data_IF_780451065148
#
_entry.id   IF_780451065148
#
_cell.length_a   1.000
_cell.length_b   1.000
_cell.length_c   1.000
_cell.angle_alpha   90.00
_cell.angle_beta   90.00
_cell.angle_gamma   90.00
#
_symmetry.space_group_name_H-M   'P 1'
#
loop_
_entity.id
_entity.type
_entity.pdbx_description
1 polymer ?
#
# COMPACT_ATOMS: atom_id res chain seq x y z
N UNK A 1 -13.36 35.19 58.97
CA UNK A 1 -12.13 34.13 59.09
C UNK A 1 -12.85 33.85 57.79
N UNK A 2 -12.36 34.57 56.37
CA UNK A 2 -12.35 34.32 55.55
C UNK A 2 -11.18 33.25 54.66
N UNK A 3 -11.78 32.15 54.06
CA UNK A 3 -10.61 31.09 53.30
C UNK A 3 -10.89 32.17 52.19
N UNK A 4 -9.58 32.30 51.91
CA UNK A 4 -8.70 32.58 50.48
C UNK A 4 -8.80 31.31 49.88
N UNK A 5 -9.40 30.98 48.98
CA UNK A 5 -9.29 29.58 47.90
C UNK A 5 -7.87 30.49 46.88
N UNK A 6 -7.00 29.50 47.53
CA UNK A 6 -5.61 29.82 46.50
C UNK A 6 -6.13 29.10 45.67
N UNK A 7 -6.22 29.73 44.18
CA UNK A 7 -6.61 28.71 42.80
C UNK A 7 -5.25 28.72 42.42
N UNK A 8 -4.56 27.36 42.20
CA UNK A 8 -3.39 26.93 41.75
C UNK A 8 -3.30 27.50 40.55
N UNK A 9 -2.76 28.40 39.84
CA UNK A 9 -2.41 28.94 38.49
C UNK A 9 -1.78 28.03 37.27
N UNK A 10 -1.28 27.07 38.63
CA UNK A 10 -0.20 25.46 37.24
C UNK A 10 -1.21 24.73 36.66
N UNK A 11 -2.75 24.40 37.59
CA UNK A 11 -3.81 23.41 36.33
C UNK A 11 -4.32 24.24 35.45
N UNK A 12 -4.19 25.20 34.73
CA UNK A 12 -4.66 26.10 33.89
C UNK A 12 -4.35 25.89 32.54
N UNK A 13 -2.32 25.58 32.68
CA UNK A 13 -1.28 25.65 32.00
C UNK A 13 -1.27 24.40 31.03
N UNK A 14 -1.47 23.27 32.01
CA UNK A 14 -1.35 21.83 31.09
C UNK A 14 -2.56 21.40 30.74
N UNK A 15 -3.50 21.79 30.95
CA UNK A 15 -4.78 21.50 30.34
C UNK A 15 -4.78 21.89 28.84
N UNK A 16 -4.19 23.25 29.08
CA UNK A 16 -4.22 23.86 27.39
C UNK A 16 -2.89 23.12 26.49
N UNK A 17 -1.75 22.75 27.32
CA UNK A 17 -0.80 21.77 26.08
C UNK A 17 -1.23 20.57 25.64
N UNK A 18 -2.26 20.10 26.63
CA UNK A 18 -2.82 18.32 25.94
C UNK A 18 -3.44 18.49 24.84
N UNK A 19 -4.41 19.96 24.88
CA UNK A 19 -5.67 19.89 23.93
C UNK A 19 -4.72 20.30 22.24
N UNK A 20 -3.58 20.72 22.48
CA UNK A 20 -3.11 21.16 21.07
C UNK A 20 -2.30 19.94 20.36
N UNK A 21 -1.83 19.07 21.44
CA UNK A 21 -1.26 17.83 21.09
C UNK A 21 -1.88 16.90 20.05
N UNK A 22 -3.00 17.11 20.13
CA UNK A 22 -3.70 15.89 19.70
C UNK A 22 -4.61 16.10 18.07
N UNK A 23 -4.08 16.95 17.67
CA UNK A 23 -4.78 17.91 16.49
C UNK A 23 -3.48 17.41 15.46
N UNK A 24 -1.96 17.23 15.57
CA UNK A 24 -1.31 16.91 14.36
C UNK A 24 -1.12 15.47 14.18
N UNK A 25 -2.08 15.80 12.90
CA UNK A 25 -1.78 14.23 12.28
C UNK A 25 -0.28 13.64 12.33
N UNK A 26 -0.30 12.35 13.12
CA UNK A 26 1.26 12.00 12.95
C UNK A 26 1.98 11.65 11.60
N UNK A 27 2.93 12.55 11.51
CA UNK A 27 3.57 12.38 10.26
C UNK A 27 4.07 11.01 9.41
N UNK A 28 4.42 9.96 10.54
CA UNK A 28 4.58 8.74 10.58
C UNK A 28 3.34 8.48 10.03
N UNK A 29 2.25 8.23 10.15
CA UNK A 29 0.98 7.70 9.88
C UNK A 29 0.42 8.43 8.48
N UNK A 30 0.59 9.77 8.16
CA UNK A 30 0.72 10.47 6.89
C UNK A 30 1.62 9.70 5.39
N UNK A 31 2.93 9.71 5.73
CA UNK A 31 4.23 9.09 5.08
C UNK A 31 3.52 7.48 4.81
N UNK A 32 2.88 6.75 5.83
CA UNK A 32 3.03 5.43 6.15
C UNK A 32 1.77 5.08 4.90
N UNK A 33 0.61 5.59 4.91
CA UNK A 33 -0.59 6.08 4.09
C UNK A 33 -0.49 6.32 2.72
N UNK A 34 0.07 7.43 2.92
CA UNK A 34 0.62 7.79 1.39
C UNK A 34 1.49 6.86 0.43
N UNK A 35 2.45 6.31 1.08
CA UNK A 35 3.41 5.07 0.51
C UNK A 35 2.57 4.20 0.10
N UNK A 36 1.32 3.71 0.98
CA UNK A 36 0.77 2.66 0.61
C UNK A 36 -0.45 2.98 -0.47
N UNK A 37 -0.65 4.24 -0.37
CA UNK A 37 -1.58 4.85 -1.99
C UNK A 37 -0.71 4.72 -2.93
N UNK A 38 0.35 5.15 -2.93
CA UNK A 38 1.21 5.16 -3.82
C UNK A 38 1.57 3.68 -4.76
N UNK A 39 2.12 2.45 -3.73
CA UNK A 39 2.02 1.38 -3.75
C UNK A 39 0.73 0.45 -4.89
N UNK A 40 -0.68 1.26 -3.77
CA UNK A 40 -1.90 0.47 -4.47
C UNK A 40 -2.17 1.07 -5.35
N UNK A 41 -1.91 2.28 -6.00
CA UNK A 41 -2.01 2.98 -7.21
C UNK A 41 -1.21 2.28 -8.44
N UNK A 42 0.35 2.09 -7.98
CA UNK A 42 0.40 1.40 -8.98
C UNK A 42 0.85 0.02 -9.50
N UNK A 43 -0.16 -0.81 -8.54
CA UNK A 43 -0.37 -2.46 -8.87
C UNK A 43 -1.70 -2.17 -9.32
N UNK A 44 -2.78 -1.59 -9.22
CA UNK A 44 -4.02 -1.17 -9.73
C UNK A 44 -3.88 -0.78 -11.55
N UNK A 45 -2.69 -0.16 -11.74
CA UNK A 45 -2.56 1.01 -13.03
C UNK A 45 -1.64 -0.53 -13.75
N UNK A 46 -0.72 -1.34 -13.06
CA UNK A 46 -0.65 -2.50 -13.90
C UNK A 46 -1.23 -3.71 -14.22
N UNK A 47 -2.20 -3.77 -13.29
CA UNK A 47 -3.36 -4.34 -14.01
C UNK A 47 -4.39 -4.12 -14.74
N UNK A 48 -4.64 -2.77 -14.67
CA UNK A 48 -5.37 -2.18 -15.48
C UNK A 48 -5.02 -2.20 -17.18
N UNK A 49 -3.27 -1.83 -17.41
CA UNK A 49 -2.62 -1.51 -18.61
C UNK A 49 -2.52 -2.90 -19.05
N UNK A 50 -3.03 -4.22 -18.19
CA UNK A 50 -2.54 -5.46 -18.35
C UNK A 50 -3.72 -6.15 -19.18
N UNK A 51 -4.99 -5.44 -18.48
CA UNK A 51 -6.14 -6.18 -18.83
C UNK A 51 -6.92 -5.50 -20.56
N UNK A 52 -6.22 -4.13 -20.60
CA UNK A 52 -6.61 -3.07 -21.77
C UNK A 52 -6.26 -3.01 -23.17
N UNK A 53 -4.30 -3.31 -22.65
CA UNK A 53 -3.82 -2.91 -23.66
C UNK A 53 -2.21 -3.75 -23.72
N UNK A 54 -2.59 -5.48 -23.18
CA UNK A 54 -1.55 -6.42 -22.95
C UNK A 54 -1.01 -6.95 -23.86
N UNK A 55 -1.95 -7.34 -24.89
CA UNK A 55 -1.75 -8.05 -26.30
C UNK A 55 -0.63 -7.21 -26.64
N UNK A 56 -0.59 -5.68 -26.91
CA UNK A 56 0.09 -5.01 -27.41
C UNK A 56 1.33 -5.04 -27.23
N UNK A 57 1.44 -4.96 -25.67
CA UNK A 57 2.67 -4.75 -24.70
C UNK A 57 3.23 -6.20 -24.52
N UNK A 58 2.93 -7.58 -24.51
CA UNK A 58 3.72 -8.71 -24.47
C UNK A 58 3.59 -8.83 -25.73
N UNK A 59 3.49 -8.42 -27.01
CA UNK A 59 3.73 -9.42 -28.44
C UNK A 59 5.23 -8.89 -28.88
N UNK A 60 5.66 -7.69 -28.47
CA UNK A 60 6.97 -7.10 -28.95
C UNK A 60 8.16 -7.90 -27.69
N UNK A 61 7.66 -8.00 -26.60
CA UNK A 61 8.63 -8.81 -25.59
C UNK A 61 8.77 -10.17 -25.53
N UNK A 62 7.75 -10.78 -26.55
CA UNK A 62 7.48 -12.28 -26.64
C UNK A 62 8.66 -12.07 -27.97
N UNK A 63 8.43 -11.33 -28.88
CA UNK A 63 9.05 -11.54 -30.04
C UNK A 63 10.52 -11.49 -29.93
N UNK A 64 11.19 -9.83 -28.72
CA UNK A 64 12.69 -10.32 -28.49
C UNK A 64 12.97 -11.53 -27.76
N UNK A 65 12.30 -11.71 -26.90
CA UNK A 65 12.26 -13.26 -26.29
C UNK A 65 13.22 -14.40 -27.08
N UNK A 66 12.09 -14.57 -27.95
CA UNK A 66 12.50 -15.66 -29.20
C UNK A 66 13.58 -15.21 -30.09
N UNK A 67 14.10 -14.06 -30.04
CA UNK A 67 14.90 -13.75 -30.87
C UNK A 67 16.33 -13.31 -30.07
N UNK A 68 16.24 -13.51 -29.19
CA UNK A 68 17.67 -13.46 -27.79
C UNK A 68 17.65 -14.81 -27.65
N UNK A 69 16.81 -15.34 -26.37
CA UNK A 69 16.88 -16.30 -25.74
C UNK A 69 16.49 -17.83 -26.28
N UNK A 70 15.51 -17.81 -27.11
CA UNK A 70 14.64 -18.90 -26.99
C UNK A 70 15.01 -19.47 -28.95
N UNK A 71 15.56 -18.50 -29.44
CA UNK A 71 16.02 -18.79 -31.08
C UNK A 71 15.79 -19.94 -31.37
N UNK A 72 16.43 -21.46 -30.63
CA UNK A 72 16.31 -22.57 -30.69
C UNK A 72 14.92 -22.87 -30.90
N UNK A 73 14.33 -22.38 -29.72
CA UNK A 73 12.36 -22.94 -29.92
C UNK A 73 11.59 -22.35 -31.09
N UNK A 74 12.25 -20.87 -31.56
CA UNK A 74 11.76 -20.47 -32.91
C UNK A 74 11.74 -20.96 -34.10
N UNK A 75 13.10 -21.72 -33.93
CA UNK A 75 13.59 -22.30 -35.00
C UNK A 75 13.21 -23.61 -35.79
N UNK A 76 12.74 -24.60 -34.35
CA UNK A 76 12.31 -25.98 -34.77
C UNK A 76 10.63 -25.52 -34.89
N UNK A 77 9.59 -24.34 -34.86
CA UNK A 77 8.48 -24.44 -35.92
C UNK A 77 7.44 -24.86 -34.59
N UNK A 78 7.89 -25.50 -33.60
CA UNK A 78 7.24 -26.03 -32.57
C UNK A 78 5.94 -24.90 -31.46
N UNK A 79 6.31 -23.93 -31.43
CA UNK A 79 5.86 -22.91 -31.03
C UNK A 79 6.11 -21.06 -32.04
N UNK A 80 4.73 -20.82 -31.93
CA UNK A 80 4.86 -19.66 -33.13
C UNK A 80 4.63 -18.38 -32.03
N UNK A 81 5.61 -17.46 -32.41
CA UNK A 81 5.09 -16.10 -31.65
C UNK A 81 3.54 -15.50 -30.75
N UNK A 82 2.64 -15.79 -31.59
CA UNK A 82 1.42 -16.17 -31.62
C UNK A 82 0.80 -17.34 -30.52
N UNK A 83 1.18 -18.29 -30.50
CA UNK A 83 1.23 -19.10 -29.13
C UNK A 83 1.36 -19.12 -27.76
N UNK A 84 2.80 -18.48 -28.00
CA UNK A 84 3.57 -18.15 -26.93
C UNK A 84 2.87 -16.90 -25.98
N UNK A 85 2.21 -15.62 -27.07
CA UNK A 85 1.82 -14.59 -27.08
C UNK A 85 0.52 -14.75 -25.63
N UNK A 86 -0.20 -15.78 -26.56
CA UNK A 86 -1.65 -16.68 -25.99
C UNK A 86 -1.18 -17.05 -24.47
N UNK A 87 -0.55 -17.82 -24.46
CA UNK A 87 -0.16 -18.47 -22.75
C UNK A 87 0.50 -17.64 -22.42
N UNK A 88 1.36 -16.75 -22.53
CA UNK A 88 1.76 -15.34 -21.81
C UNK A 88 0.44 -14.47 -21.56
N UNK A 89 -0.56 -14.25 -21.93
CA UNK A 89 -1.67 -13.49 -21.95
C UNK A 89 -2.45 -13.91 -20.45
N UNK A 90 -2.84 -15.54 -21.05
CA UNK A 90 -3.64 -16.28 -19.73
C UNK A 90 -2.81 -16.20 -18.24
N UNK A 91 -1.65 -15.97 -18.35
CA UNK A 91 -1.02 -16.06 -17.24
C UNK A 91 -0.61 -14.47 -16.81
N UNK A 92 -0.97 -13.48 -17.80
CA UNK A 92 -0.73 -11.96 -17.10
C UNK A 92 -1.89 -11.39 -17.15
N UNK A 93 -2.89 -12.28 -17.44
CA UNK A 93 -4.30 -11.75 -16.87
C UNK A 93 -5.17 -12.45 -15.76
N UNK A 94 -4.31 -13.46 -15.53
CA UNK A 94 -4.66 -14.11 -13.97
C UNK A 94 -3.80 -13.11 -13.16
N UNK A 95 -2.63 -12.90 -13.60
CA UNK A 95 -1.71 -11.96 -12.00
C UNK A 95 -2.42 -10.88 -12.17
N UNK A 96 -3.08 -10.08 -13.38
CA UNK A 96 -4.05 -8.91 -13.42
C UNK A 96 -4.34 -8.60 -12.47
N UNK A 97 -5.91 -9.58 -12.62
CA UNK A 97 -6.85 -9.65 -11.81
C UNK A 97 -6.83 -9.61 -9.90
N UNK A 98 -5.26 -10.82 -9.61
CA UNK A 98 -4.56 -10.49 -8.57
C UNK A 98 -4.21 -9.37 -7.99
N UNK A 99 -3.67 -8.61 -9.07
CA UNK A 99 -3.01 -7.04 -8.69
C UNK A 99 -4.09 -6.32 -8.42
N UNK A 100 -5.39 -5.99 -9.43
CA UNK A 100 -6.65 -5.31 -9.06
C UNK A 100 -7.14 -5.72 -7.52
N UNK A 101 -7.40 -7.01 -7.13
CA UNK A 101 -7.61 -7.33 -5.49
C UNK A 101 -6.83 -6.87 -4.55
N UNK A 102 -5.45 -7.31 -4.69
CA UNK A 102 -4.37 -6.74 -3.88
C UNK A 102 -4.63 -5.11 -3.72
N UNK A 103 -4.09 -4.33 -5.09
CA UNK A 103 -4.62 -2.83 -5.22
C UNK A 103 -5.44 -2.31 -4.54
N UNK A 104 -6.71 -2.69 -4.78
CA UNK A 104 -7.75 -2.11 -4.09
C UNK A 104 -7.91 -2.37 -2.53
N UNK A 105 -7.47 -4.03 -2.09
CA UNK A 105 -7.76 -3.90 -0.42
C UNK A 105 -6.43 -2.68 -0.01
N UNK A 106 -5.42 -2.73 -0.62
CA UNK A 106 -4.42 -1.90 -0.22
C UNK A 106 -4.51 -0.79 -0.33
N UNK A 107 -5.37 0.03 -1.51
CA UNK A 107 -5.75 1.21 -1.16
C UNK A 107 -6.62 1.91 -0.22
N UNK A 108 -7.87 1.00 -0.05
CA UNK A 108 -8.97 1.00 0.85
C UNK A 108 -8.03 0.82 2.70
N UNK A 109 -7.02 0.20 2.88
CA UNK A 109 -6.36 -0.01 4.05
C UNK A 109 -5.65 1.23 3.96
N UNK A 110 -4.74 1.96 3.24
CA UNK A 110 -4.31 2.86 3.38
C UNK A 110 -4.95 3.90 3.48
N UNK A 111 -6.13 4.50 3.15
CA UNK A 111 -6.73 5.29 3.01
C UNK A 111 -7.48 5.02 4.93
N UNK A 112 -7.69 3.63 5.70
CA UNK A 112 -8.00 3.79 7.16
C UNK A 112 -7.16 3.71 7.67
N UNK A 113 -5.55 3.59 7.45
CA UNK A 113 -4.39 3.82 8.32
C UNK A 113 -4.58 5.63 8.16
N UNK A 114 -4.45 6.49 7.41
CA UNK A 114 -4.94 7.78 7.35
C UNK A 114 -5.95 8.22 8.19
N UNK A 115 -6.74 7.44 8.29
CA UNK A 115 -7.85 6.79 9.45
C UNK A 115 -7.99 7.15 10.61
N UNK A 116 -6.32 6.60 10.86
CA UNK A 116 -6.04 5.73 12.28
C UNK A 116 -6.55 5.22 12.39
N UNK A 117 -7.21 4.36 12.00
CA UNK A 117 -8.02 2.78 12.35
C UNK A 117 -6.89 1.83 12.88
N UNK A 118 -6.86 1.06 13.78
CA UNK A 118 -5.72 0.28 14.09
C UNK A 118 -5.61 -1.51 13.05
N UNK A 119 -6.97 -1.65 12.85
CA UNK A 119 -6.95 -2.81 12.38
C UNK A 119 -6.64 -2.79 10.61
N UNK A 120 -6.66 -1.29 10.32
CA UNK A 120 -6.32 -1.33 9.13
C UNK A 120 -4.42 -1.50 8.61
N UNK A 121 -3.93 -1.27 9.74
CA UNK A 121 -2.49 -1.45 9.72
C UNK A 121 -2.07 -2.93 9.23
N UNK A 122 -2.94 -3.96 9.96
CA UNK A 122 -2.66 -5.16 10.06
C UNK A 122 -3.50 -5.83 8.62
N UNK A 123 -4.26 -5.16 7.84
CA UNK A 123 -4.63 -5.64 7.09
C UNK A 123 -3.73 -5.13 5.64
N UNK A 124 -3.45 -3.91 5.78
CA UNK A 124 -2.60 -3.52 4.98
C UNK A 124 -0.89 -3.70 4.65
N UNK A 125 -0.35 -4.36 6.31
CA UNK A 125 0.44 -5.21 6.68
C UNK A 125 0.88 -6.59 5.75
N UNK A 126 -0.41 -7.04 5.72
CA UNK A 126 -0.69 -8.84 4.96
C UNK A 126 -0.69 -8.46 3.91
N UNK A 127 -1.67 -7.15 2.97
CA UNK A 127 -1.38 -7.48 1.62
C UNK A 127 -0.27 -7.03 1.42
N UNK A 128 0.40 -5.94 1.52
CA UNK A 128 1.78 -5.13 1.80
C UNK A 128 2.68 -6.41 1.51
N UNK A 129 3.07 -7.65 2.19
CA UNK A 129 3.44 -8.60 1.89
C UNK A 129 3.09 -9.45 0.78
N UNK A 130 1.96 -9.84 0.61
CA UNK A 130 1.70 -10.47 -0.52
C UNK A 130 1.64 -9.71 -1.82
N UNK A 131 1.32 -8.26 -2.02
CA UNK A 131 2.19 -7.37 -2.97
C UNK A 131 3.36 -7.36 -3.29
N UNK A 132 4.65 -7.27 -2.66
CA UNK A 132 5.62 -7.36 -2.55
C UNK A 132 6.05 -8.73 -3.23
N UNK A 133 5.45 -9.96 -2.39
CA UNK A 133 5.70 -11.51 -3.11
C UNK A 133 5.46 -11.83 -4.45
N UNK A 134 4.34 -11.00 -5.19
CA UNK A 134 4.31 -11.17 -5.93
C UNK A 134 4.85 -9.96 -7.34
N UNK A 135 4.92 -8.91 -6.62
CA UNK A 135 5.89 -7.80 -7.56
C UNK A 135 7.76 -7.90 -7.60
N UNK A 136 8.25 -8.91 -6.83
CA UNK A 136 9.07 -9.45 -6.60
C UNK A 136 9.35 -10.87 -7.83
N UNK A 137 8.21 -11.55 -7.85
CA UNK A 137 8.10 -12.64 -8.82
C UNK A 137 8.14 -11.98 -10.44
N UNK A 138 7.24 -10.72 -10.35
CA UNK A 138 7.36 -10.16 -11.72
C UNK A 138 8.13 -9.77 -12.27
N UNK A 139 8.95 -9.01 -11.20
CA UNK A 139 10.65 -8.74 -11.82
C UNK A 139 11.69 -9.44 -12.24
N UNK A 140 11.17 -11.21 -12.23
CA UNK A 140 11.96 -12.00 -12.16
C UNK A 140 12.12 -12.73 -13.74
N UNK A 141 10.27 -12.18 -13.85
CA UNK A 141 9.83 -12.80 -15.04
C UNK A 141 10.14 -12.44 -16.32
N UNK A 142 9.95 -12.22 -17.30
CA UNK A 142 9.95 -11.57 -19.06
C UNK A 142 8.74 -10.91 -19.16
N UNK A 143 8.95 -9.39 -18.55
CA UNK A 143 8.16 -8.53 -18.63
C UNK A 143 8.27 -6.68 -19.30
N UNK A 144 7.83 -6.64 -20.05
CA UNK A 144 7.79 -5.53 -20.76
C UNK A 144 8.07 -4.05 -19.79
N UNK A 145 9.73 -3.30 -20.29
CA UNK A 145 10.21 -2.14 -19.07
C UNK A 145 9.04 -1.20 -17.97
N UNK A 146 8.02 -0.84 -19.09
CA UNK A 146 7.01 -0.01 -18.22
C UNK A 146 5.84 -1.00 -17.33
N UNK A 147 5.86 -2.19 -17.24
CA UNK A 147 5.26 -2.88 -16.42
C UNK A 147 6.24 -3.25 -15.34
N UNK A 148 7.45 -3.49 -15.64
CA UNK A 148 8.82 -3.45 -14.61
C UNK A 148 9.15 -2.66 -13.51
N UNK A 149 8.50 -1.11 -14.34
CA UNK A 149 8.43 0.27 -13.40
C UNK A 149 7.58 0.05 -11.87
N UNK A 150 6.32 -0.73 -13.32
CA UNK A 150 5.03 -0.20 -11.86
C UNK A 150 5.22 -1.20 -10.77
N UNK A 151 5.91 -2.16 -11.21
CA UNK A 151 6.14 -3.29 -10.69
C UNK A 151 7.24 -3.25 -9.35
N UNK A 152 8.52 -2.44 -10.11
CA UNK A 152 9.26 -1.47 -8.93
C UNK A 152 8.95 -0.68 -7.97
N UNK A 153 8.40 0.32 -8.67
CA UNK A 153 7.49 1.39 -7.64
C UNK A 153 6.34 0.61 -6.58
N UNK A 154 5.90 -0.05 -6.88
CA UNK A 154 4.73 -1.13 -5.77
C UNK A 154 5.62 -1.41 -5.06
N UNK A 155 7.00 -2.65 -5.43
CA UNK A 155 7.42 -3.01 -4.18
C UNK A 155 7.98 -2.07 -3.27
N UNK A 156 8.56 -1.04 -3.76
CA UNK A 156 9.77 0.16 -2.69
C UNK A 156 8.51 0.23 -1.97
N UNK A 157 7.64 0.89 -2.68
CA UNK A 157 6.25 1.42 -1.78
C UNK A 157 5.93 0.75 -0.57
N UNK A 158 5.63 -0.40 -0.98
CA UNK A 158 5.34 -1.48 0.00
C UNK A 158 6.29 -1.97 1.06
N UNK A 159 7.19 -2.42 0.41
CA UNK A 159 8.66 -1.87 1.31
C UNK A 159 8.41 -1.18 2.50
N UNK A 160 8.59 0.16 2.16
CA UNK A 160 8.61 1.26 2.94
C UNK A 160 7.41 1.73 3.97
N UNK A 161 6.31 0.95 3.13
CA UNK A 161 5.00 0.86 4.62
C UNK A 161 5.10 0.07 5.49
N UNK A 162 5.88 -0.98 5.23
CA UNK A 162 5.84 -2.04 6.41
C UNK A 162 6.54 -1.62 7.10
N UNK A 163 7.95 -0.90 7.00
CA UNK A 163 8.90 -0.03 7.69
C UNK A 163 8.04 0.83 8.70
N UNK A 164 7.58 1.66 7.84
CA UNK A 164 7.36 3.06 8.29
C UNK A 164 5.99 3.04 8.97
N UNK A 165 4.80 1.98 8.82
CA UNK A 165 4.08 1.75 9.87
C UNK A 165 3.83 1.58 11.22
N UNK A 166 4.71 0.67 11.52
CA UNK A 166 5.54 0.12 12.47
C UNK A 166 5.91 0.70 13.84
N UNK A 167 6.79 2.24 13.26
CA UNK A 167 7.63 2.47 13.83
C UNK A 167 6.87 3.33 14.97
N UNK A 168 7.94 3.83 16.17
CA UNK A 168 7.01 3.97 17.41
C UNK A 168 5.97 5.48 17.39
N UNK A 169 6.28 6.47 16.59
CA UNK A 169 5.19 7.37 15.97
C UNK A 169 4.01 7.22 16.08
N UNK A 170 4.00 5.96 14.88
CA UNK A 170 3.10 5.78 14.29
C UNK A 170 1.70 4.54 15.39
N UNK A 171 2.26 4.24 16.37
CA UNK A 171 1.92 3.27 17.24
C UNK A 171 1.26 4.46 19.15
N UNK A 172 2.74 5.80 18.79
CA UNK A 172 2.10 6.45 19.71
C UNK A 172 0.56 7.13 19.32
N UNK A 173 0.53 7.67 17.95
CA UNK A 173 -0.60 8.23 17.41
C UNK A 173 -2.17 7.38 17.49
N UNK A 174 -1.79 5.81 17.35
CA UNK A 174 -3.36 5.53 17.23
C UNK A 174 -3.36 4.96 19.02
N UNK A 175 -2.77 4.96 19.49
CA UNK A 175 -3.08 5.11 21.34
C UNK A 175 -3.82 6.63 21.51
N UNK A 176 -3.18 7.29 20.80
CA UNK A 176 -3.80 8.79 21.35
C UNK A 176 -5.48 8.66 20.92
N UNK A 177 -5.59 8.33 19.35
CA UNK A 177 -7.28 8.24 19.65
C UNK A 177 -7.44 7.87 19.79
N UNK A 178 -7.28 6.33 20.42
CA UNK A 178 -7.99 5.24 20.77
C UNK A 178 -8.40 6.55 22.29
N UNK A 179 -7.70 6.96 23.24
CA UNK A 179 -7.45 7.56 24.42
C UNK A 179 -8.64 8.58 24.15
N UNK A 180 -8.51 9.61 23.36
CA UNK A 180 -9.18 10.61 22.90
C UNK A 180 -11.04 9.95 22.55
N UNK A 181 -11.60 8.71 22.14
CA UNK A 181 -12.39 8.12 21.79
C UNK A 181 -12.69 7.98 23.18
N UNK A 182 -12.05 7.18 24.04
CA UNK A 182 -13.12 6.53 25.08
C UNK A 182 -12.99 7.82 26.50
N UNK A 183 -12.34 8.91 26.08
CA UNK A 183 -12.91 10.04 27.17
C UNK A 183 -14.12 10.56 26.63
N UNK A 184 -13.96 10.69 25.46
CA UNK A 184 -15.12 11.47 24.49
C UNK A 184 -16.43 10.47 25.15
N UNK A 185 -16.71 9.19 24.86
CA UNK A 185 -17.72 8.08 25.39
C UNK A 185 -17.82 8.58 27.17
N UNK A 186 -17.20 8.45 27.88
CA UNK A 186 -16.61 8.77 29.02
C UNK A 186 -17.77 10.10 29.42
N UNK A 187 -17.32 10.76 28.68
CA UNK A 187 -17.98 12.51 29.25
C UNK A 187 -19.55 11.74 28.47
N UNK A 188 -19.87 11.45 27.52
CA UNK A 188 -21.08 11.65 27.15
C UNK A 188 -22.32 10.07 28.24
N UNK A 189 -21.55 9.71 29.08
CA UNK A 189 -22.23 9.04 30.00
C UNK A 189 -22.61 9.19 31.06
N UNK A 190 -21.65 10.80 31.39
CA UNK A 190 -21.78 11.43 32.72
C UNK A 190 -22.74 12.64 32.43
N UNK A 191 -23.76 13.09 31.44
CA UNK A 191 -24.87 13.73 31.50
C UNK A 191 -25.73 12.89 31.71
#
# INVERSE_FOLDING_TARGET
MTLDSIADPRSSTEVSSYSSAGARRSRTLTVGGGLGLLGALSGLLWGAMVLVQGEGLLRPAVQEYLQTEARDLASSGLLTADDLTKIAMASFTARAAIWLVIGLVTLVSAAMVLAAHNWARVVLTVFAVFGIGLGLRDLIDVNPALLNAFDTIAVLSLLAVLVVQWLPGANRAVRARKNAVLSRKAAAFAV
#
